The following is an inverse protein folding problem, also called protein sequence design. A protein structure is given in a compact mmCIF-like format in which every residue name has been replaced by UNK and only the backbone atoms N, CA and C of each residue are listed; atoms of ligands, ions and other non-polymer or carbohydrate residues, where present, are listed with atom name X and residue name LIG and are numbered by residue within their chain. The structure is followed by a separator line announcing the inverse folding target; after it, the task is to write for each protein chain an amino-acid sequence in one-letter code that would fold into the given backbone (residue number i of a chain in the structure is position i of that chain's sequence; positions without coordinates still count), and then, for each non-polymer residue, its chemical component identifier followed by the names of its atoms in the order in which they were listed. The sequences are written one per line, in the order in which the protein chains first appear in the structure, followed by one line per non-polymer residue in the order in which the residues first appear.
data_IF_008275650762
#
_entry.id   IF_008275650762
#
_cell.length_a   1.000
_cell.length_b   1.000
_cell.length_c   1.000
_cell.angle_alpha   90.00
_cell.angle_beta   90.00
_cell.angle_gamma   90.00
#
_symmetry.space_group_name_H-M   'P 1'
#
loop_
_entity.id
_entity.type
_entity.pdbx_description
1 polymer ?
#
# COMPACT_ATOMS: atom_id res chain seq x y z
N UNK A 1 -1.69 -21.54 -0.65
CA UNK A 1 -0.12 -21.32 -0.27
C UNK A 1 0.02 -19.87 -0.92
N UNK A 2 0.85 -19.69 0.27
CA UNK A 2 1.16 -18.05 0.05
C UNK A 2 2.01 -18.13 -1.12
N UNK A 3 1.99 -16.51 -1.78
CA UNK A 3 2.93 -16.35 -2.62
C UNK A 3 3.74 -15.74 -2.34
N UNK A 4 5.07 -15.52 -2.68
CA UNK A 4 6.36 -15.13 -1.86
C UNK A 4 6.29 -13.85 -3.06
N UNK A 5 5.91 -13.39 -4.12
CA UNK A 5 6.00 -12.03 -4.66
C UNK A 5 4.94 -12.18 -5.88
N UNK A 6 4.91 -11.16 -6.69
CA UNK A 6 4.21 -11.47 -7.84
C UNK A 6 4.28 -12.18 -9.38
N UNK A 7 5.75 -12.98 -9.21
CA UNK A 7 5.81 -13.65 -10.43
C UNK A 7 5.63 -15.39 -9.79
N UNK A 8 5.22 -15.48 -8.60
CA UNK A 8 4.84 -16.66 -8.20
C UNK A 8 3.20 -16.91 -8.34
N UNK A 9 2.89 -15.67 -8.42
CA UNK A 9 1.42 -14.92 -8.52
C UNK A 9 1.12 -15.44 -10.00
N UNK A 10 1.83 -14.36 -11.35
CA UNK A 10 1.69 -15.30 -12.27
C UNK A 10 1.88 -15.99 -12.87
N UNK A 11 2.84 -16.95 -11.77
CA UNK A 11 2.95 -18.75 -12.68
C UNK A 11 1.89 -18.99 -12.39
N UNK A 12 1.64 -18.92 -10.76
CA UNK A 12 0.17 -19.68 -10.41
C UNK A 12 -1.00 -19.40 -11.45
N UNK A 13 -0.70 -18.23 -11.67
CA UNK A 13 -2.42 -17.48 -12.63
C UNK A 13 -1.87 -18.54 -13.85
N UNK A 14 -1.37 -18.85 -15.06
CA UNK A 14 -0.29 -19.04 -16.02
C UNK A 14 -0.86 -20.85 -16.18
N UNK A 15 -0.68 -21.33 -14.64
CA UNK A 15 -0.84 -22.67 -14.30
C UNK A 15 -1.93 -22.99 -14.75
N UNK A 16 -2.73 -22.39 -13.74
CA UNK A 16 -4.34 -22.37 -13.79
C UNK A 16 -5.38 -22.01 -14.92
N UNK A 17 -4.74 -21.74 -16.18
CA UNK A 17 -5.56 -21.32 -16.97
C UNK A 17 -6.47 -19.84 -16.89
N UNK A 18 -5.93 -19.32 -15.89
CA UNK A 18 -6.75 -17.81 -15.64
C UNK A 18 -5.48 -16.61 -16.28
N UNK A 19 -4.56 -16.80 -17.21
CA UNK A 19 -3.29 -15.97 -17.38
C UNK A 19 -3.65 -16.14 -18.77
N UNK A 20 -3.76 -14.81 -19.56
CA UNK A 20 -3.67 -14.63 -21.37
C UNK A 20 -2.34 -13.80 -21.35
N UNK A 21 -1.62 -13.79 -22.08
CA UNK A 21 -0.06 -13.39 -22.15
C UNK A 21 -0.41 -12.74 -23.76
N UNK A 22 -0.01 -11.80 -23.43
CA UNK A 22 0.19 -10.55 -24.83
C UNK A 22 0.76 -10.25 -25.49
N UNK A 23 1.52 -10.11 -26.58
CA UNK A 23 2.94 -10.24 -27.11
C UNK A 23 2.64 -8.62 -28.18
N UNK A 24 1.83 -9.03 -28.22
CA UNK A 24 1.68 -7.51 -29.32
C UNK A 24 1.97 -6.13 -28.52
N UNK A 25 2.16 -4.91 -29.08
CA UNK A 25 2.66 -3.99 -28.59
C UNK A 25 1.11 -3.04 -28.29
N UNK A 26 1.28 -2.98 -27.09
CA UNK A 26 -0.09 -2.38 -26.61
C UNK A 26 0.51 -1.09 -25.69
N UNK A 27 -0.32 -0.06 -25.50
CA UNK A 27 -0.32 1.51 -25.01
C UNK A 27 -0.39 1.42 -23.38
N UNK A 28 0.17 1.67 -22.49
CA UNK A 28 -0.52 1.94 -21.38
C UNK A 28 -1.41 3.11 -20.85
N UNK A 29 -1.37 4.04 -22.25
CA UNK A 29 -2.29 5.11 -22.14
C UNK A 29 -3.35 4.57 -22.99
N UNK A 30 -4.60 4.51 -22.05
CA UNK A 30 -5.66 3.98 -22.60
C UNK A 30 -6.03 2.62 -23.12
N UNK A 31 -5.35 2.22 -24.15
CA UNK A 31 -5.33 1.09 -24.89
C UNK A 31 -5.46 -0.05 -23.79
N UNK A 32 -4.32 -0.50 -23.08
CA UNK A 32 -4.47 -1.40 -22.52
C UNK A 32 -5.98 -1.49 -21.06
N UNK A 33 -5.97 -0.12 -20.48
CA UNK A 33 -7.26 -0.45 -19.57
C UNK A 33 -8.71 -0.27 -20.75
N UNK A 34 -8.71 -0.20 -21.83
CA UNK A 34 -10.03 -0.49 -22.54
C UNK A 34 -10.05 -1.96 -22.83
N UNK A 35 -8.92 -2.41 -23.43
CA UNK A 35 -8.55 -3.81 -23.82
C UNK A 35 -9.38 -4.61 -22.44
N UNK A 36 -8.80 -4.51 -21.30
CA UNK A 36 -8.67 -4.99 -20.13
C UNK A 36 -10.50 -4.50 -19.59
N UNK A 37 -11.07 -3.89 -20.03
CA UNK A 37 -12.40 -3.17 -19.42
C UNK A 37 -13.25 -4.13 -20.48
N UNK A 38 -12.97 -3.85 -21.67
CA UNK A 38 -13.86 -4.94 -22.57
C UNK A 38 -13.45 -6.36 -22.14
N UNK A 39 -12.29 -7.00 -21.32
CA UNK A 39 -12.15 -8.25 -21.15
C UNK A 39 -12.91 -8.57 -19.64
N UNK A 40 -12.73 -7.88 -19.00
CA UNK A 40 -13.49 -7.92 -17.93
C UNK A 40 -15.07 -7.97 -17.62
N UNK A 41 -15.76 -7.70 -18.40
CA UNK A 41 -16.73 -7.99 -18.63
C UNK A 41 -17.10 -9.07 -19.56
N UNK A 42 -16.28 -9.89 -19.93
CA UNK A 42 -16.34 -11.00 -20.75
C UNK A 42 -17.06 -12.09 -19.69
N UNK A 43 -17.61 -13.03 -20.06
CA UNK A 43 -18.07 -14.71 -19.50
C UNK A 43 -17.03 -15.55 -20.11
N UNK A 44 -17.01 -16.73 -18.92
CA UNK A 44 -15.82 -17.66 -19.52
C UNK A 44 -17.21 -18.80 -19.71
N UNK A 45 -16.83 -20.00 -20.41
CA UNK A 45 -17.42 -21.05 -21.11
C UNK A 45 -18.42 -21.50 -20.00
N UNK A 46 -18.29 -20.99 -18.80
CA UNK A 46 -19.40 -21.52 -17.70
C UNK A 46 -20.56 -20.53 -17.18
N UNK A 47 -20.16 -19.14 -17.98
CA UNK A 47 -20.87 -17.92 -18.08
C UNK A 47 -20.47 -17.29 -16.68
N UNK A 48 -19.21 -17.49 -15.74
CA UNK A 48 -18.52 -16.82 -14.96
C UNK A 48 -18.00 -15.66 -15.54
N UNK A 49 -18.42 -14.21 -14.94
CA UNK A 49 -17.66 -13.13 -15.20
C UNK A 49 -16.48 -13.26 -15.20
N UNK A 50 -15.82 -12.02 -15.87
CA UNK A 50 -14.18 -11.13 -14.86
C UNK A 50 -13.28 -11.37 -16.63
N UNK A 51 -13.42 -12.42 -17.05
CA UNK A 51 -12.50 -12.55 -18.18
C UNK A 51 -11.31 -13.22 -17.43
N UNK A 52 -10.57 -13.48 -18.24
CA UNK A 52 -8.61 -13.89 -17.87
C UNK A 52 -7.66 -13.47 -16.96
N UNK A 53 -7.09 -12.75 -16.51
CA UNK A 53 -6.16 -11.79 -16.02
C UNK A 53 -5.41 -11.96 -17.44
N UNK A 54 -4.59 -10.90 -17.59
CA UNK A 54 -3.84 -9.93 -19.19
C UNK A 54 -2.66 -9.77 -18.40
N UNK A 55 -1.22 -10.37 -18.93
CA UNK A 55 0.10 -10.30 -19.20
C UNK A 55 0.43 -9.22 -20.14
N UNK A 56 0.48 -8.03 -20.16
CA UNK A 56 0.74 -7.57 -21.60
C UNK A 56 2.85 -7.54 -21.14
N UNK A 57 3.68 -7.76 -22.20
CA UNK A 57 4.82 -8.28 -22.70
C UNK A 57 5.41 -7.54 -23.13
N UNK A 58 5.05 -6.53 -23.93
CA UNK A 58 5.32 -5.94 -25.08
C UNK A 58 4.26 -4.33 -24.56
N UNK A 59 5.25 -3.28 -24.31
CA UNK A 59 4.43 -1.62 -23.73
C UNK A 59 5.02 -1.18 -24.41
N UNK A 60 4.61 -0.35 -25.06
CA UNK A 60 4.64 0.91 -26.01
C UNK A 60 5.98 1.71 -25.00
N UNK A 61 6.61 2.27 -25.46
CA UNK A 61 7.18 3.15 -24.78
C UNK A 61 8.39 2.90 -23.60
N UNK A 62 8.39 1.49 -22.57
CA UNK A 62 8.65 0.41 -22.25
C UNK A 62 8.98 -0.73 -22.33
N UNK A 63 10.72 -0.61 -23.00
CA UNK A 63 10.54 -1.88 -23.30
C UNK A 63 11.26 -2.85 -22.13
N UNK A 64 11.32 -4.38 -22.30
CA UNK A 64 12.01 -5.00 -20.97
C UNK A 64 10.56 -5.09 -20.05
N UNK A 65 9.83 -4.37 -19.75
CA UNK A 65 8.60 -4.18 -18.72
C UNK A 65 8.01 -5.00 -18.83
N UNK A 66 6.90 -5.38 -18.20
CA UNK A 66 5.77 -6.16 -18.23
C UNK A 66 4.39 -5.71 -17.22
N UNK A 67 3.71 -5.80 -17.14
CA UNK A 67 1.99 -5.19 -16.80
C UNK A 67 1.22 -6.40 -16.49
N UNK A 68 1.04 -6.37 -15.56
CA UNK A 68 -0.28 -7.34 -14.98
C UNK A 68 -1.42 -6.38 -14.83
N UNK A 69 -2.65 -7.13 -15.25
CA UNK A 69 -3.92 -6.18 -14.94
C UNK A 69 -4.78 -7.32 -14.84
N UNK A 70 -6.21 -7.18 -14.31
CA UNK A 70 -7.06 -8.23 -13.84
C UNK A 70 -6.96 -9.27 -13.11
N UNK A 71 -5.65 -9.16 -12.40
CA UNK A 71 -5.71 -10.20 -11.44
C UNK A 71 -6.73 -10.41 -10.80
N UNK A 72 -7.60 -9.61 -9.94
CA UNK A 72 -8.84 -10.48 -9.00
C UNK A 72 -9.44 -9.95 -9.63
N UNK A 73 -10.28 -10.26 -11.23
CA UNK A 73 -10.93 -9.77 -12.16
C UNK A 73 -12.04 -10.82 -11.88
N UNK A 74 -12.23 -12.33 -11.38
CA UNK A 74 -12.89 -13.09 -10.89
C UNK A 74 -13.00 -14.30 -9.63
N UNK A 75 -14.18 -14.41 -9.41
CA UNK A 75 -14.02 -15.53 -8.40
C UNK A 75 -13.03 -16.53 -8.16
N UNK A 76 -12.76 -17.49 -8.76
CA UNK A 76 -11.43 -18.13 -9.10
C UNK A 76 -10.46 -17.39 -8.45
N UNK A 77 -10.16 -16.61 -9.41
CA UNK A 77 -9.24 -15.92 -8.70
C UNK A 77 -8.58 -15.46 -7.73
N UNK A 78 -9.84 -14.49 -7.45
CA UNK A 78 -10.07 -14.11 -5.78
C UNK A 78 -9.85 -15.19 -4.78
N UNK A 79 -10.42 -16.32 -4.58
CA UNK A 79 -10.25 -17.44 -3.69
C UNK A 79 -8.80 -18.00 -3.84
N UNK A 80 -8.22 -17.98 -5.14
CA UNK A 80 -6.62 -18.51 -5.25
C UNK A 80 -5.64 -17.82 -4.65
N UNK A 81 -6.06 -16.57 -4.82
CA UNK A 81 -5.38 -14.86 -3.85
C UNK A 81 -4.94 -15.11 -2.78
N UNK A 82 -6.41 -16.03 -2.09
CA UNK A 82 -6.12 -15.73 -0.35
C UNK A 82 -5.84 -16.95 -0.25
N UNK A 83 -5.95 -17.92 -0.97
CA UNK A 83 -5.41 -19.32 -0.68
C UNK A 83 -6.89 -20.14 -0.18
N UNK A 84 -8.17 -19.93 -0.38
CA UNK A 84 -8.98 -20.28 -0.05
C UNK A 84 -10.14 -21.18 -1.03
N UNK A 85 -10.96 -22.20 -0.73
CA UNK A 85 -11.44 -23.29 -1.75
C UNK A 85 -12.88 -21.97 -1.46
N UNK A 86 -12.89 -21.41 -0.12
CA UNK A 86 -14.95 -20.70 -0.14
C UNK A 86 -14.60 -19.48 0.42
N UNK A 87 -15.33 -18.84 0.48
CA UNK A 87 -14.76 -17.38 1.31
C UNK A 87 -15.97 -17.07 2.45
N UNK A 88 -16.17 -18.30 2.86
CA UNK A 88 -16.47 -19.28 4.66
C UNK A 88 -15.46 -19.52 5.57
N UNK A 89 -14.00 -20.58 4.31
CA UNK A 89 -13.12 -20.38 5.05
C UNK A 89 -12.59 -18.88 5.49
N UNK A 90 -12.26 -18.32 4.72
CA UNK A 90 -11.76 -16.72 4.94
C UNK A 90 -12.50 -16.04 6.33
N UNK A 91 -13.51 -16.13 6.14
CA UNK A 91 -14.74 -15.49 7.11
C UNK A 91 -14.17 -16.32 8.41
N UNK A 92 -14.49 -17.83 8.22
CA UNK A 92 -14.55 -18.81 9.88
C UNK A 92 -12.95 -18.22 10.58
N UNK A 93 -12.10 -18.09 9.89
CA UNK A 93 -10.73 -17.68 10.04
C UNK A 93 -10.69 -16.10 10.67
N UNK A 94 -11.19 -14.82 10.13
CA UNK A 94 -11.64 -14.19 10.76
C UNK A 94 -12.07 -13.61 11.65
N UNK A 95 -13.44 -14.23 11.63
CA UNK A 95 -14.22 -14.65 13.17
C UNK A 95 -12.94 -15.42 14.24
N UNK A 96 -12.47 -16.08 13.94
CA UNK A 96 -11.57 -16.95 14.71
C UNK A 96 -10.85 -15.66 15.61
N UNK A 97 -10.21 -15.09 14.81
CA UNK A 97 -9.21 -14.00 15.08
C UNK A 97 -10.06 -12.91 16.22
N UNK A 98 -11.37 -12.29 15.72
CA UNK A 98 -12.01 -11.25 16.19
C UNK A 98 -12.96 -12.00 17.46
N UNK A 99 -12.56 -13.10 17.05
CA UNK A 99 -13.60 -13.41 19.06
C UNK A 99 -12.47 -13.84 19.82
N UNK A 100 -11.18 -13.78 19.71
CA UNK A 100 -9.87 -13.55 20.88
C UNK A 100 -10.33 -12.40 21.70
N UNK A 101 -11.11 -13.06 22.99
CA UNK A 101 -11.00 -12.16 24.06
C UNK A 101 -9.63 -12.06 24.41
N UNK A 102 -9.88 -10.82 25.21
CA UNK A 102 -8.98 -10.24 26.04
C UNK A 102 -8.38 -11.17 27.13
N UNK A 103 -7.80 -12.33 27.13
CA UNK A 103 -7.82 -12.13 28.95
C UNK A 103 -8.03 -11.85 29.81
N UNK A 104 -9.38 -11.98 30.92
CA UNK A 104 -9.24 -12.05 31.91
C UNK A 104 -9.00 -12.51 33.28
N UNK A 105 -7.93 -13.45 33.46
CA UNK A 105 -6.94 -14.07 34.26
C UNK A 105 -6.30 -14.98 34.08
N UNK A 106 -5.26 -15.71 35.06
CA UNK A 106 -4.27 -16.68 34.68
C UNK A 106 -4.69 -17.35 33.87
N UNK A 107 -5.38 -18.08 34.40
CA UNK A 107 -5.85 -19.67 33.96
C UNK A 107 -5.96 -19.37 32.07
N UNK A 108 -6.86 -18.33 31.89
CA UNK A 108 -7.16 -17.90 30.87
C UNK A 108 -5.75 -17.45 29.49
N UNK A 109 -4.72 -16.65 30.26
CA UNK A 109 -3.71 -16.45 29.50
C UNK A 109 -2.95 -18.27 29.40
N UNK A 110 -3.25 -18.97 29.95
CA UNK A 110 -2.39 -20.18 30.03
C UNK A 110 -2.90 -21.15 29.09
N UNK A 111 -4.63 -21.01 28.46
CA UNK A 111 -5.33 -21.41 28.00
C UNK A 111 -5.06 -20.95 26.33
N UNK A 112 -4.72 -20.00 26.75
CA UNK A 112 -4.39 -18.79 25.56
C UNK A 112 -2.69 -19.04 24.71
N UNK A 113 -2.17 -19.75 25.21
CA UNK A 113 -0.88 -19.75 24.95
C UNK A 113 -0.21 -20.50 23.55
N UNK A 114 -0.70 -21.77 23.24
CA UNK A 114 -1.10 -22.20 22.36
C UNK A 114 -1.30 -21.30 21.27
N UNK A 115 -2.70 -20.53 21.38
CA UNK A 115 -3.63 -19.35 20.15
C UNK A 115 -2.24 -18.52 19.87
N UNK A 116 -1.14 -17.65 21.00
CA UNK A 116 -0.85 -16.88 21.20
C UNK A 116 0.66 -17.14 20.32
N UNK A 117 0.95 -18.47 20.43
CA UNK A 117 2.19 -18.77 19.81
C UNK A 117 2.06 -19.21 18.38
N UNK A 118 0.79 -19.58 18.17
CA UNK A 118 0.33 -19.66 16.28
C UNK A 118 0.41 -18.43 16.32
N UNK A 119 -0.64 -17.47 16.55
CA UNK A 119 -0.66 -15.80 15.74
C UNK A 119 0.81 -15.47 15.58
N UNK A 120 1.59 -15.39 17.04
CA UNK A 120 3.15 -15.24 16.46
C UNK A 120 4.26 -15.78 15.30
N UNK A 121 3.54 -16.40 14.71
CA UNK A 121 3.86 -16.75 13.79
C UNK A 121 3.42 -16.28 12.61
N UNK A 122 2.74 -15.38 12.50
CA UNK A 122 1.97 -14.52 11.42
C UNK A 122 2.38 -12.96 11.86
N UNK A 123 3.39 -12.34 12.64
CA UNK A 123 3.40 -11.68 12.45
C UNK A 123 4.82 -11.03 11.56
N UNK A 124 4.74 -9.51 11.18
CA UNK A 124 5.51 -9.21 10.42
C UNK A 124 7.24 -9.30 10.67
N UNK A 125 8.16 -10.12 9.73
CA UNK A 125 9.44 -9.95 10.26
C UNK A 125 10.31 -9.03 9.34
N UNK A 126 11.29 -8.02 10.14
CA UNK A 126 12.29 -7.41 9.34
C UNK A 126 13.36 -8.31 8.88
N UNK A 127 13.44 -8.67 7.23
CA UNK A 127 14.74 -8.87 7.13
C UNK A 127 15.71 -8.07 6.48
N UNK A 128 17.44 -8.53 6.00
CA UNK A 128 17.86 -7.68 5.81
C UNK A 128 18.48 -7.22 4.47
N UNK A 129 17.59 -8.10 3.28
CA UNK A 129 17.90 -8.09 2.21
C UNK A 129 15.99 -8.79 1.33
N UNK A 130 15.60 -8.27 0.11
CA UNK A 130 14.85 -9.17 -0.83
C UNK A 130 14.60 -8.75 -1.93
N UNK A 131 13.98 -9.22 -2.92
CA UNK A 131 14.21 -9.09 -4.78
C UNK A 131 14.16 -7.28 -4.71
N UNK A 132 13.29 -6.74 -4.01
CA UNK A 132 12.92 -5.16 -3.95
C UNK A 132 14.45 -4.37 -3.77
N UNK A 133 15.30 -5.18 -3.32
CA UNK A 133 16.56 -4.54 -3.52
C UNK A 133 18.08 -5.07 -4.04
N UNK A 134 17.33 -6.03 -5.47
CA UNK A 134 18.17 -6.14 -6.77
C UNK A 134 18.32 -4.65 -7.32
N UNK A 135 17.86 -4.34 -7.70
CA UNK A 135 18.02 -2.61 -8.53
C UNK A 135 17.69 -1.81 -7.33
N UNK A 136 18.53 -0.53 -6.68
CA UNK A 136 18.37 0.57 -6.35
C UNK A 136 18.65 1.79 -7.42
N UNK A 137 17.84 2.41 -7.44
CA UNK A 137 18.21 4.37 -8.21
C UNK A 137 17.73 4.60 -7.18
N UNK A 138 18.56 5.78 -7.47
CA UNK A 138 18.27 7.02 -6.07
C UNK A 138 18.66 8.36 -7.03
N UNK A 139 19.36 8.63 -8.01
CA UNK A 139 19.37 9.90 -8.31
C UNK A 139 19.26 9.96 -9.99
N UNK A 140 18.99 8.52 -10.21
CA UNK A 140 18.88 8.99 -12.06
C UNK A 140 17.63 8.15 -12.30
N UNK A 141 16.15 8.55 -11.84
CA UNK A 141 14.93 7.96 -11.96
C UNK A 141 14.00 8.67 -12.20
N UNK A 142 13.04 8.21 -13.24
CA UNK A 142 11.68 8.42 -13.51
C UNK A 142 10.60 8.15 -13.14
N UNK A 143 9.32 8.76 -12.43
CA UNK A 143 8.50 7.47 -12.32
C UNK A 143 7.97 7.50 -14.05
N UNK A 144 8.00 8.26 -14.90
CA UNK A 144 7.62 7.81 -16.36
C UNK A 144 8.81 6.76 -17.30
N UNK A 145 9.69 6.46 -16.16
CA UNK A 145 10.33 4.92 -16.85
C UNK A 145 9.32 3.70 -16.31
N UNK A 146 8.48 3.50 -15.55
CA UNK A 146 7.39 2.68 -15.52
C UNK A 146 6.15 2.69 -16.54
N UNK A 147 5.91 1.52 -16.82
CA UNK A 147 4.38 1.42 -17.66
C UNK A 147 3.27 2.18 -16.71
N UNK A 148 3.01 3.59 -16.16
CA UNK A 148 1.88 3.95 -15.28
C UNK A 148 0.57 4.07 -16.05
N UNK A 149 -0.80 3.52 -15.71
CA UNK A 149 -1.81 3.90 -16.73
C UNK A 149 -2.55 4.93 -16.32
N UNK A 150 -2.82 5.29 -17.85
CA UNK A 150 -3.82 6.05 -17.93
C UNK A 150 -5.42 5.30 -18.44
N UNK A 151 -6.24 5.07 -17.05
CA UNK A 151 -6.95 4.32 -17.47
C UNK A 151 -8.49 5.01 -18.03
N UNK A 152 -8.40 6.35 -18.05
CA UNK A 152 -9.50 7.13 -18.68
C UNK A 152 -9.51 7.98 -19.32
N UNK A 153 -10.00 8.69 -20.75
CA UNK A 153 -9.64 10.15 -21.22
C UNK A 153 -9.87 11.29 -20.80
N UNK A 154 -10.80 11.10 -19.53
CA UNK A 154 -10.83 12.45 -18.60
C UNK A 154 -10.08 12.45 -17.50
N UNK A 155 -9.13 11.33 -17.27
CA UNK A 155 -8.35 11.34 -16.11
C UNK A 155 -7.34 12.32 -16.21
N UNK A 156 -6.86 12.59 -15.07
CA UNK A 156 -5.93 13.88 -14.64
C UNK A 156 -4.48 13.13 -15.20
N UNK A 157 -4.33 12.09 -15.68
CA UNK A 157 -2.99 11.39 -15.79
C UNK A 157 -2.59 10.36 -16.06
N UNK A 158 -1.93 9.34 -15.49
CA UNK A 158 -1.02 8.31 -15.01
C UNK A 158 -1.37 8.07 -13.80
N UNK A 159 -2.40 6.97 -13.86
CA UNK A 159 -2.20 6.97 -11.98
C UNK A 159 -1.88 5.20 -11.55
N UNK A 160 -0.80 5.40 -10.67
CA UNK A 160 -0.40 4.01 -10.17
C UNK A 160 -2.08 3.59 -9.18
N UNK A 161 -1.86 2.71 -9.30
CA UNK A 161 -3.76 2.04 -9.28
C UNK A 161 -3.87 0.97 -7.90
N UNK A 162 -2.26 -0.19 -7.78
CA UNK A 162 -2.86 -0.71 -6.74
C UNK A 162 -1.39 -0.31 -5.78
N UNK A 163 -0.90 0.69 -5.26
CA UNK A 163 0.14 0.90 -4.65
C UNK A 163 -0.39 0.67 -3.13
N UNK A 164 0.61 -0.57 -2.54
CA UNK A 164 0.23 -0.82 -1.17
C UNK A 164 1.27 -0.16 -0.38
N UNK A 165 0.89 1.26 0.52
CA UNK A 165 1.56 2.41 0.83
C UNK A 165 1.65 2.15 2.36
N UNK A 166 2.81 2.18 2.77
CA UNK A 166 3.20 2.00 4.47
C UNK A 166 3.31 3.17 4.72
N UNK A 167 2.61 3.91 5.95
CA UNK A 167 2.50 5.03 6.77
C UNK A 167 3.06 4.39 8.69
N UNK A 168 3.96 5.62 9.16
CA UNK A 168 3.66 5.21 10.44
C UNK A 168 3.32 6.34 11.35
N UNK A 169 2.28 5.90 12.33
CA UNK A 169 1.84 6.44 13.20
C UNK A 169 2.75 7.57 13.86
N UNK A 170 3.12 8.98 14.15
CA UNK A 170 3.64 9.66 14.63
C UNK A 170 3.65 9.31 16.16
N UNK A 171 3.03 8.96 16.91
CA UNK A 171 2.75 9.23 18.31
C UNK A 171 3.40 7.56 18.98
N UNK A 172 2.49 7.06 18.18
CA UNK A 172 2.82 5.21 18.59
C UNK A 172 3.82 4.55 17.59
N UNK A 173 4.62 4.89 16.74
CA UNK A 173 5.39 4.48 15.71
C UNK A 173 4.49 3.09 15.17
N UNK A 174 3.65 3.13 15.31
CA UNK A 174 2.62 1.72 14.94
C UNK A 174 2.36 2.15 13.28
N UNK A 175 2.77 1.07 12.05
CA UNK A 175 2.89 0.68 11.17
C UNK A 175 1.11 0.76 10.32
N UNK A 176 0.90 0.97 9.22
CA UNK A 176 -0.28 1.32 8.29
C UNK A 176 0.09 0.47 7.00
N UNK A 177 -0.69 -0.14 6.69
CA UNK A 177 -0.60 -0.31 5.08
C UNK A 177 -1.83 -0.56 4.80
N UNK A 178 -2.25 0.64 3.97
CA UNK A 178 -3.31 1.11 2.96
C UNK A 178 -3.32 1.25 1.58
N UNK A 179 -3.92 1.08 0.47
CA UNK A 179 -4.09 1.18 -0.57
C UNK A 179 -5.26 2.58 -1.03
N UNK A 180 -3.93 3.10 -1.41
CA UNK A 180 -4.11 4.53 -1.99
C UNK A 180 -3.62 5.18 -3.54
N UNK A 181 -5.02 5.10 -4.31
CA UNK A 181 -4.14 5.56 -5.49
C UNK A 181 -3.37 6.50 -5.62
N UNK A 182 -2.16 6.78 -6.41
CA UNK A 182 -1.19 8.04 -6.62
C UNK A 182 -1.38 8.38 -7.84
N UNK A 183 -1.37 9.73 -8.43
CA UNK A 183 -1.60 10.14 -9.86
C UNK A 183 -0.06 10.82 -9.85
N UNK A 184 0.38 10.27 -10.80
CA UNK A 184 1.45 10.62 -11.52
C UNK A 184 1.58 12.43 -11.73
N UNK A 185 2.56 13.26 -11.39
CA UNK A 185 2.31 14.72 -11.88
C UNK A 185 3.70 14.87 -12.67
N UNK A 186 5.23 14.28 -12.28
CA UNK A 186 5.95 14.80 -13.17
C UNK A 186 7.14 13.31 -12.65
N UNK A 187 7.99 13.55 -13.34
CA UNK A 187 9.31 12.42 -12.79
C UNK A 187 9.50 12.26 -11.52
N UNK A 188 8.84 13.00 -10.35
CA UNK A 188 9.54 12.63 -9.12
C UNK A 188 8.26 12.97 -8.42
N UNK A 189 7.47 13.39 -8.68
CA UNK A 189 5.94 13.97 -8.14
C UNK A 189 4.91 13.19 -8.09
N UNK A 190 4.10 12.83 -7.47
CA UNK A 190 2.93 12.09 -7.12
C UNK A 190 1.64 12.60 -6.48
N UNK A 191 0.73 13.10 -6.50
CA UNK A 191 -0.56 12.83 -5.30
C UNK A 191 -1.19 11.65 -4.81
N UNK A 192 -0.73 11.67 -3.48
CA UNK A 192 -1.30 10.37 -2.90
C UNK A 192 -3.17 11.09 -2.73
N UNK A 193 -3.82 9.93 -3.09
CA UNK A 193 -5.18 10.18 -2.46
C UNK A 193 -5.73 9.22 -1.94
N UNK A 194 -6.35 10.00 -0.51
CA UNK A 194 -6.67 9.73 0.98
C UNK A 194 -7.95 10.18 1.32
N UNK A 195 -8.49 9.63 2.08
CA UNK A 195 -10.11 10.10 2.24
C UNK A 195 -10.13 10.41 3.74
N UNK A 196 -10.73 11.28 4.38
CA UNK A 196 -10.54 12.39 5.54
C UNK A 196 -10.64 11.44 6.38
N UNK A 197 -11.08 9.72 6.56
CA UNK A 197 -11.12 9.03 7.69
C UNK A 197 -10.21 8.07 7.80
N UNK A 198 -9.15 8.08 6.66
CA UNK A 198 -8.47 6.57 6.50
C UNK A 198 -7.17 7.24 7.21
N UNK A 199 -6.03 5.84 8.31
CA UNK A 199 -5.35 5.96 8.86
C UNK A 199 -4.01 6.85 8.23
N UNK A 200 -3.58 6.80 7.27
CA UNK A 200 -2.85 7.57 6.66
C UNK A 200 -2.83 9.33 6.62
N UNK A 201 -4.30 9.29 6.54
CA UNK A 201 -5.03 10.42 6.33
C UNK A 201 -4.73 11.29 7.89
N UNK A 202 -4.83 10.50 8.76
CA UNK A 202 -4.88 10.42 10.15
C UNK A 202 -3.01 10.85 10.72
N UNK A 203 -2.59 10.28 10.51
CA UNK A 203 -0.85 9.93 10.33
C UNK A 203 -0.26 11.57 10.09
N UNK A 204 -0.79 11.82 9.21
CA UNK A 204 -0.58 13.11 8.43
C UNK A 204 -1.05 14.47 8.89
N UNK A 205 -2.35 14.22 9.28
CA UNK A 205 -2.70 15.32 10.22
C UNK A 205 -2.11 15.21 11.65
N UNK A 206 -1.54 14.53 12.08
CA UNK A 206 -1.58 14.17 13.63
C UNK A 206 0.30 14.55 13.45
N UNK A 207 0.84 14.62 12.10
CA UNK A 207 2.05 14.80 12.31
C UNK A 207 2.22 16.76 11.72
N UNK A 208 1.07 17.41 10.99
CA UNK A 208 1.00 18.56 11.07
C UNK A 208 0.70 19.13 11.97
N UNK A 209 0.39 18.69 12.81
CA UNK A 209 -0.25 19.22 14.40
C UNK A 209 0.68 19.54 15.37
N UNK A 210 1.92 18.32 15.12
CA UNK A 210 3.18 18.21 16.04
C UNK A 210 3.90 19.62 15.19
N UNK A 211 4.28 19.33 14.21
CA UNK A 211 4.92 20.76 13.88
C UNK A 211 4.81 22.16 13.85
N UNK A 212 3.51 22.23 13.77
CA UNK A 212 2.61 23.44 14.40
C UNK A 212 2.92 23.98 15.70
N UNK A 213 2.85 22.62 16.70
CA UNK A 213 2.75 22.69 17.65
C UNK A 213 4.21 23.72 18.22
N UNK A 214 5.11 22.87 17.69
CA UNK A 214 6.77 23.20 18.36
C UNK A 214 6.87 24.61 17.61
N UNK A 215 6.34 24.77 16.63
CA UNK A 215 6.66 26.52 15.63
C UNK A 215 5.88 27.49 16.90
N UNK A 216 5.22 27.32 17.03
CA UNK A 216 4.18 27.87 18.39
C UNK A 216 4.83 28.50 19.47
N UNK A 217 5.45 26.46 20.25
CA UNK A 217 6.29 26.95 21.44
C UNK A 217 7.81 27.83 20.53
N UNK A 218 8.08 27.65 19.92
CA UNK A 218 9.69 27.63 19.26
C UNK A 218 9.30 29.88 19.25
N UNK A 219 8.32 29.85 18.35
CA UNK A 219 7.90 31.35 19.16
C UNK A 219 7.48 32.04 20.19
N UNK A 220 6.98 31.73 20.84
CA UNK A 220 6.63 31.78 22.34
C UNK A 220 8.10 31.79 23.42
N UNK A 221 9.26 31.02 22.81
CA UNK A 221 10.41 31.31 23.46
C UNK A 221 11.23 32.59 22.87
N UNK A 222 10.98 32.49 21.91
CA UNK A 222 11.68 33.83 21.11
C UNK A 222 11.17 35.16 21.59
N UNK A 223 9.56 35.16 22.23
CA UNK A 223 9.20 36.74 22.36
C UNK A 223 9.68 37.37 24.22
N UNK A 224 11.01 37.87 23.94
CA UNK A 224 11.05 38.90 25.14
C UNK A 224 9.99 39.79 24.92
N UNK A 225 10.03 39.94 26.99
CA UNK A 225 8.72 40.41 27.38
C UNK A 225 9.46 41.95 26.93
N UNK A 226 8.38 42.61 26.28
CA UNK A 226 9.00 43.97 25.81
C UNK A 226 7.88 45.12 24.59
N UNK A 227 7.23 43.71 23.73
CA UNK A 227 6.55 44.41 22.35
C UNK A 227 5.29 43.55 22.10
N UNK A 228 4.36 44.57 21.93
CA UNK A 228 3.04 44.11 21.70
C UNK A 228 2.96 44.10 20.28
N UNK A 229 2.27 42.70 19.87
CA UNK A 229 2.38 42.21 18.35
C UNK A 229 1.05 43.17 17.80
N UNK A 230 1.69 43.26 16.20
CA UNK A 230 0.67 43.96 15.47
C UNK A 230 -0.12 42.43 14.78
N UNK A 231 -1.42 42.90 14.60
CA UNK A 231 -2.80 42.06 14.21
C UNK A 231 -2.24 41.19 13.08
N UNK A 232 -2.22 40.07 13.34
CA UNK A 232 -1.81 39.10 11.67
C UNK A 232 -2.95 39.18 11.05
N UNK A 233 -2.91 39.83 9.32
CA UNK A 233 -4.05 39.65 8.51
C UNK A 233 -4.10 38.31 7.91
N UNK A 234 -5.66 38.25 7.82
CA UNK A 234 -6.41 36.98 7.04
C UNK A 234 -5.76 36.29 6.07
N UNK A 235 -4.86 35.65 5.86
CA UNK A 235 -4.53 34.50 4.49
C UNK A 235 -4.34 32.93 5.09
N UNK A 236 -5.25 32.81 5.98
CA UNK A 236 -5.27 30.92 5.82
C UNK A 236 -5.95 30.13 4.98
N UNK A 237 -5.99 30.83 3.72
CA UNK A 237 -6.33 29.76 2.56
C UNK A 237 -5.56 29.40 1.51
N UNK A 238 -4.50 29.51 1.67
CA UNK A 238 -3.04 28.97 0.74
C UNK A 238 -2.10 27.76 1.72
N UNK A 239 -2.34 27.41 2.42
CA UNK A 239 -1.77 26.11 2.88
C UNK A 239 -2.52 24.89 2.40
N UNK A 240 -1.92 24.71 0.72
CA UNK A 240 -2.15 23.37 -0.37
C UNK A 240 -0.76 23.02 0.32
N UNK A 241 -1.61 21.79 1.02
CA UNK A 241 -0.49 20.62 1.58
C UNK A 241 0.19 20.08 0.53
N UNK A 242 1.33 20.60 0.25
CA UNK A 242 2.12 19.75 -0.50
C UNK A 242 2.85 18.78 0.20
N UNK A 243 2.17 17.49 -0.09
CA UNK A 243 2.90 16.21 0.82
C UNK A 243 3.81 15.55 -0.20
N UNK A 244 4.56 16.09 -0.84
CA UNK A 244 5.62 15.15 -1.71
C UNK A 244 6.30 14.32 -0.95
N UNK A 245 5.78 13.26 -1.92
CA UNK A 245 6.13 11.83 -1.61
C UNK A 245 7.09 12.03 -2.62
N UNK A 246 8.51 12.57 -1.65
CA UNK A 246 9.85 12.05 -2.52
C UNK A 246 10.31 11.09 -1.80
N UNK A 247 10.94 10.05 -2.88
CA UNK A 247 11.48 8.52 -2.70
C UNK A 247 13.01 9.45 -2.35
N UNK A 248 13.14 10.01 -1.35
CA UNK A 248 14.31 9.68 -0.94
C UNK A 248 15.25 8.98 -0.38
N UNK A 249 16.16 8.26 -0.72
CA UNK A 249 16.57 7.13 0.20
C UNK A 249 16.97 7.64 1.72
N UNK A 250 16.91 6.49 2.68
CA UNK A 250 16.88 6.64 3.73
C UNK A 250 17.86 7.14 4.61
N UNK A 251 17.72 8.46 5.33
CA UNK A 251 18.28 8.81 6.32
C UNK A 251 17.42 8.78 7.69
N UNK A 252 18.23 7.22 9.21
CA UNK A 252 17.95 7.53 10.19
C UNK A 252 18.17 9.07 10.64
N UNK A 253 16.48 9.43 11.08
CA UNK A 253 16.69 11.07 12.25
C UNK A 253 17.50 11.09 12.92
N UNK A 254 18.71 11.63 12.60
CA UNK A 254 19.20 11.99 13.63
C UNK A 254 18.46 12.84 15.00
N UNK A 255 18.50 12.30 16.57
CA UNK A 255 18.42 13.68 17.55
C UNK A 255 18.63 14.75 17.10
N UNK A 256 17.91 15.98 16.54
CA UNK A 256 17.97 17.38 16.34
C UNK A 256 16.99 17.71 15.06
N UNK A 257 16.77 17.17 14.44
CA UNK A 257 15.34 17.65 13.34
C UNK A 257 14.18 18.00 13.79
N UNK A 258 14.06 19.26 13.66
CA UNK A 258 12.89 19.89 13.82
C UNK A 258 11.78 19.09 12.98
N UNK A 259 10.65 19.24 13.62
CA UNK A 259 9.65 18.20 12.75
C UNK A 259 8.45 19.59 11.53
N UNK A 260 9.30 18.74 10.80
CA UNK A 260 9.60 19.48 9.13
C UNK A 260 7.62 19.55 8.41
N UNK A 261 6.96 18.84 9.34
CA UNK A 261 5.34 18.69 8.51
C UNK A 261 5.49 17.53 7.63
N UNK A 262 6.75 17.12 7.60
CA UNK A 262 6.86 15.97 6.16
C UNK A 262 6.84 14.32 6.74
N UNK A 263 5.98 13.73 6.00
CA UNK A 263 5.63 12.21 6.43
C UNK A 263 6.08 11.55 5.61
N UNK A 264 7.48 10.44 5.91
CA UNK A 264 8.05 9.46 4.81
C UNK A 264 7.02 8.22 4.83
N UNK A 265 7.11 7.67 3.62
CA UNK A 265 6.09 6.96 3.51
C UNK A 265 7.03 5.99 2.31
N UNK A 266 6.10 4.58 2.75
CA UNK A 266 6.96 4.28 1.69
C UNK A 266 6.02 2.89 1.06
N UNK A 267 6.38 2.82 -0.64
CA UNK A 267 4.85 2.12 -1.48
C UNK A 267 5.76 1.16 -2.04
N UNK A 268 4.74 0.32 -2.35
CA UNK A 268 4.84 -0.95 -2.84
C UNK A 268 4.03 -1.39 -3.71
N UNK A 269 5.01 -1.36 -4.97
CA UNK A 269 3.83 -2.04 -6.18
C UNK A 269 3.94 -3.27 -6.72
N UNK A 270 3.12 -4.03 -6.98
CA UNK A 270 3.59 -5.44 -7.49
C UNK A 270 3.61 -6.47 -6.26
N UNK A 271 3.11 -6.23 -5.03
CA UNK A 271 3.23 -7.23 -4.05
C UNK A 271 2.48 -8.40 -4.61
N UNK A 272 2.67 -9.23 -2.94
CA UNK A 272 2.04 -10.75 -3.16
C UNK A 272 0.49 -10.19 -2.85
N UNK A 273 -0.35 -11.18 -3.61
CA UNK A 273 -1.94 -10.64 -3.69
C UNK A 273 -2.65 -10.87 -2.06
N UNK A 274 -1.62 -10.97 -1.32
CA UNK A 274 -2.53 -11.17 0.22
C UNK A 274 -2.43 -10.11 0.81
N UNK A 275 -1.04 -9.55 0.71
CA UNK A 275 -0.47 -8.17 0.94
C UNK A 275 -1.42 -6.92 0.26
N UNK A 276 -1.91 -7.08 -1.03
CA UNK A 276 -2.76 -6.13 -2.05
C UNK A 276 -4.25 -6.25 -1.08
N UNK A 277 -4.25 -7.31 -0.86
CA UNK A 277 -6.11 -7.83 -0.10
C UNK A 277 -5.77 -7.42 1.47
N UNK A 278 -4.68 -7.26 2.00
CA UNK A 278 -5.04 -6.94 3.38
C UNK A 278 -4.29 -5.39 3.53
N UNK A 279 -4.15 -4.69 2.49
CA UNK A 279 -3.96 -2.58 2.34
C UNK A 279 -5.56 -2.66 1.79
N UNK A 280 -6.62 -3.12 2.15
CA UNK A 280 -8.20 -2.80 1.73
C UNK A 280 -8.90 -3.08 3.08
N UNK A 281 -8.85 -4.09 3.95
CA UNK A 281 -9.16 -3.95 5.13
C UNK A 281 -9.41 -3.53 5.82
N UNK A 282 -10.39 -3.61 6.56
CA UNK A 282 -10.60 -2.56 7.85
C UNK A 282 -10.08 -2.90 8.90
N UNK A 283 -9.04 -3.04 9.38
CA UNK A 283 -8.25 -3.78 10.35
C UNK A 283 -8.69 -2.44 11.73
N UNK A 284 -8.81 -3.52 12.60
CA UNK A 284 -8.79 -2.33 14.02
C UNK A 284 -7.35 -2.16 14.09
N UNK A 285 -7.82 -0.59 14.66
CA UNK A 285 -6.97 0.11 15.18
C UNK A 285 -5.36 -0.23 15.74
N UNK A 286 -5.28 -1.03 16.48
CA UNK A 286 -4.69 -2.20 17.20
C UNK A 286 -3.64 -2.99 16.48
N UNK A 287 -4.20 -3.72 15.37
CA UNK A 287 -3.98 -4.52 14.36
C UNK A 287 -3.24 -4.05 13.14
N UNK A 288 -2.15 -4.32 12.63
CA UNK A 288 -1.64 -3.80 11.72
C UNK A 288 -1.99 -5.17 10.22
N UNK A 289 -2.09 -4.14 9.34
CA UNK A 289 -2.91 -5.13 7.68
C UNK A 289 -1.81 -6.17 7.90
N UNK A 290 -0.45 -5.63 7.76
CA UNK A 290 0.62 -7.05 7.70
C UNK A 290 0.45 -8.24 8.67
N UNK A 291 -0.11 -7.78 9.66
CA UNK A 291 -0.04 -9.21 10.35
C UNK A 291 -1.60 -9.63 10.14
N UNK A 292 -2.67 -9.04 9.28
CA UNK A 292 -3.44 -9.64 8.30
C UNK A 292 -3.45 -10.30 7.29
N UNK A 293 -2.43 -9.77 6.94
CA UNK A 293 -1.85 -10.75 5.61
C UNK A 293 -1.00 -11.90 6.01
N UNK A 294 -0.02 -11.80 6.98
CA UNK A 294 0.53 -12.99 7.80
C UNK A 294 -0.63 -14.15 8.33
N UNK A 295 -1.65 -13.53 9.05
CA UNK A 295 -2.91 -14.70 9.16
C UNK A 295 -3.50 -15.32 8.42
N UNK A 296 -3.75 -14.43 7.05
CA UNK A 296 -4.31 -15.00 5.81
C UNK A 296 -3.40 -15.75 4.73
N UNK A 297 -2.00 -15.71 4.93
CA UNK A 297 -1.36 -16.45 4.49
C UNK A 297 -0.65 -17.69 4.15
N UNK A 298 -0.86 -17.55 6.14
CA UNK A 298 -0.95 -19.05 7.05
C UNK A 298 1.07 -18.91 7.46
N UNK A 299 1.81 -17.88 7.07
CA UNK A 299 3.43 -17.38 7.25
C UNK A 299 3.09 -15.88 7.40
N UNK A 300 4.58 -15.62 7.56
CA UNK A 300 4.73 -14.12 8.16
C UNK A 300 5.16 -12.94 6.86
N UNK A 301 5.13 -12.23 7.17
CA UNK A 301 5.49 -11.27 5.45
C UNK A 301 6.98 -10.65 5.70
N UNK A 302 7.67 -11.04 5.07
CA UNK A 302 9.12 -10.34 4.92
C UNK A 302 8.73 -8.69 4.62
N UNK A 303 9.23 -7.73 5.50
CA UNK A 303 9.50 -6.79 5.51
C UNK A 303 11.01 -6.07 5.60
N UNK A 304 11.64 -5.51 4.46
CA UNK A 304 12.80 -5.14 3.77
C UNK A 304 12.52 -3.52 4.39
N UNK A 305 13.79 -2.77 5.00
CA UNK A 305 13.99 -1.51 5.24
C UNK A 305 14.28 -0.87 3.98
N UNK A 306 13.67 0.14 3.87
CA UNK A 306 13.78 1.14 2.75
C UNK A 306 15.45 1.95 2.90
N UNK A 307 16.44 1.76 1.84
CA UNK A 307 17.37 2.72 1.60
C UNK A 307 17.12 3.96 2.15
#
# INVERSE_FOLDING_TARGET
MPFDDLRQWITALDRAGELKRIQTEADPILEIPEITDRVSKCRDAKGNPGGPALLFQNLKGHPGSQLLINQFGSDARMKMSVGVKSYDEIAARIRMFMDMKSPQGFLDKLKMLPLLTEAGKFFPRTVPTGPCKEVIKRDNFSLLDFPILQCWPKDGGRFITLPCVTTRDPKSAKRNLGMYRMQVYDEHTTGMHWQRQKNAAEHARERMRAAMSDDVATAASAVQPGRSPAAPGTDASRAAVDIMARSSGGSVLAEGDRPSGKMEVAVAIGTDPVVTFASIVPAPPEIEEYLVAGFIRGAPVDLVKCE
#
